data_IF_758135783687
#
_entry.id   IF_758135783687
#
_cell.length_a   1.000
_cell.length_b   1.000
_cell.length_c   1.000
_cell.angle_alpha   90.00
_cell.angle_beta   90.00
_cell.angle_gamma   90.00
#
_symmetry.space_group_name_H-M   'P 1'
#
loop_
_entity.id
_entity.type
_entity.pdbx_description
1 polymer ?
#
# COMPACT_ATOMS: atom_id res chain seq x y z
N UNK A 1 3.11 4.84 -11.77
CA UNK A 1 1.75 4.31 -10.93
C UNK A 1 2.13 4.05 -9.66
N UNK A 2 2.88 4.63 -8.61
CA UNK A 2 3.00 4.11 -7.07
C UNK A 2 3.23 3.11 -6.63
N UNK A 3 4.17 1.86 -7.43
CA UNK A 3 4.07 0.57 -7.23
C UNK A 3 3.35 -0.52 -6.64
N UNK A 4 1.89 0.48 -7.00
CA UNK A 4 0.80 -0.70 -6.12
C UNK A 4 0.41 -1.87 -7.18
N UNK A 5 1.07 -2.20 -8.58
CA UNK A 5 0.38 -3.14 -9.17
C UNK A 5 -1.13 -4.01 -9.45
N UNK A 6 -1.23 -4.96 -9.28
CA UNK A 6 -2.45 -5.61 -9.13
C UNK A 6 -3.01 -5.66 -7.88
N UNK A 7 -2.68 -4.83 -7.15
CA UNK A 7 -3.08 -4.07 -5.10
C UNK A 7 -4.43 -3.25 -5.97
N UNK A 8 -4.06 -2.20 -7.16
CA UNK A 8 -4.67 -1.46 -6.91
C UNK A 8 -6.27 -1.00 -6.91
N UNK A 9 -6.82 -2.35 -7.05
CA UNK A 9 -8.19 -2.81 -7.13
C UNK A 9 -8.55 -2.85 -5.96
N UNK A 10 -7.84 -2.99 -4.97
CA UNK A 10 -8.21 -3.09 -3.48
C UNK A 10 -8.30 -2.06 -2.88
N UNK A 11 -7.78 -1.05 -3.26
CA UNK A 11 -7.48 0.33 -2.65
C UNK A 11 -8.18 1.64 -3.02
N UNK A 12 -9.09 2.19 -2.19
CA UNK A 12 -9.49 3.41 -2.63
C UNK A 12 -10.64 3.10 -3.21
N UNK A 13 -11.37 3.87 -4.20
CA UNK A 13 -12.28 4.12 -5.33
C UNK A 13 -11.63 4.14 -6.74
N UNK A 14 -12.77 3.74 -7.44
CA UNK A 14 -12.45 3.13 -9.11
C UNK A 14 -11.67 4.39 -9.54
N UNK A 15 -12.27 5.68 -9.05
CA UNK A 15 -11.71 6.87 -9.56
C UNK A 15 -10.71 7.98 -8.24
N UNK A 16 -10.69 7.47 -6.72
CA UNK A 16 -9.86 8.45 -6.27
C UNK A 16 -8.90 6.94 -5.19
N UNK A 17 -7.79 7.95 -4.79
CA UNK A 17 -7.51 7.27 -3.99
C UNK A 17 -7.10 8.44 -2.30
N UNK A 18 -7.25 8.10 -0.92
CA UNK A 18 -6.37 8.84 -0.37
C UNK A 18 -5.14 8.27 -0.40
N UNK A 19 -4.05 9.47 -0.05
CA UNK A 19 -2.21 9.01 0.27
C UNK A 19 -1.96 9.84 1.58
N UNK A 20 -1.39 9.70 2.45
CA UNK A 20 -0.74 10.20 3.54
C UNK A 20 0.97 9.31 3.35
N UNK A 21 2.03 10.46 4.04
CA UNK A 21 2.77 10.18 4.44
C UNK A 21 2.96 10.60 5.96
N UNK A 22 3.23 9.86 6.83
CA UNK A 22 3.02 9.66 8.34
C UNK A 22 4.58 10.82 8.48
N UNK A 23 4.45 11.56 9.42
CA UNK A 23 5.23 12.17 10.15
C UNK A 23 5.39 11.31 11.54
N UNK A 24 5.61 10.05 11.81
CA UNK A 24 6.40 8.79 12.20
C UNK A 24 7.74 8.40 11.87
N UNK A 25 8.67 8.12 12.53
CA UNK A 25 9.98 7.54 12.16
C UNK A 25 9.58 5.87 12.41
N UNK A 26 8.69 5.62 13.46
CA UNK A 26 8.60 3.68 13.22
C UNK A 26 7.41 3.88 11.84
N UNK A 27 6.54 4.28 12.07
CA UNK A 27 5.84 3.79 10.36
C UNK A 27 6.51 4.41 9.46
N UNK A 28 7.35 5.59 8.87
CA UNK A 28 8.30 5.89 7.86
C UNK A 28 9.29 4.93 7.55
N UNK A 29 10.16 4.14 8.95
CA UNK A 29 10.77 3.01 8.79
C UNK A 29 10.04 1.73 8.21
N UNK A 30 8.86 1.13 8.55
CA UNK A 30 7.99 0.51 8.57
C UNK A 30 7.75 0.46 6.79
N UNK A 31 7.12 1.56 6.54
CA UNK A 31 7.01 1.69 4.76
C UNK A 31 7.75 1.85 3.88
N UNK A 32 9.21 1.93 4.70
CA UNK A 32 10.53 1.83 3.68
C UNK A 32 10.95 0.13 3.63
N UNK A 33 11.08 -0.66 4.36
CA UNK A 33 11.23 -2.33 4.37
C UNK A 33 9.83 -2.55 3.65
N UNK A 34 8.79 -2.48 3.41
CA UNK A 34 7.61 -2.85 3.34
C UNK A 34 6.85 -2.67 1.75
N UNK A 35 7.12 -1.40 1.66
CA UNK A 35 6.41 -0.36 0.68
C UNK A 35 5.59 -0.32 1.16
N UNK A 36 4.30 0.40 0.02
CA UNK A 36 3.17 1.18 0.45
C UNK A 36 1.87 0.35 1.19
N UNK A 37 1.40 0.56 2.35
CA UNK A 37 0.67 0.19 3.27
C UNK A 37 -0.61 0.97 3.32
N UNK A 38 -1.59 0.13 2.89
CA UNK A 38 -3.11 -0.30 2.95
C UNK A 38 -3.38 0.06 4.60
N UNK A 39 -4.09 1.27 5.21
CA UNK A 39 -4.23 0.91 6.32
C UNK A 39 -5.87 1.87 6.84
N UNK A 40 -6.35 1.14 7.26
CA UNK A 40 -7.48 1.99 8.19
C UNK A 40 -7.34 2.58 9.65
N UNK A 41 -8.20 2.75 10.50
CA UNK A 41 -8.15 3.52 12.00
C UNK A 41 -7.76 2.30 12.85
N UNK A 42 -6.86 1.88 13.70
CA UNK A 42 -6.52 0.75 14.33
C UNK A 42 -7.50 0.52 15.37
N UNK A 43 -8.84 0.81 15.58
CA UNK A 43 -9.97 0.53 16.58
C UNK A 43 -11.21 -0.43 16.17
N UNK A 44 -11.97 -0.91 16.75
CA UNK A 44 -13.38 -1.65 16.11
C UNK A 44 -14.35 -0.30 15.76
N UNK A 45 -15.05 -0.91 14.92
CA UNK A 45 -15.83 -0.01 13.68
C UNK A 45 -17.26 0.64 14.44
N UNK A 46 -17.09 1.89 15.02
CA UNK A 46 -18.26 2.68 15.36
C UNK A 46 -17.41 3.17 16.61
N UNK A 47 -16.13 2.52 17.42
CA UNK A 47 -15.67 3.30 18.40
C UNK A 47 -14.67 4.29 18.21
N UNK A 48 -13.90 5.01 19.31
CA UNK A 48 -13.36 6.07 19.48
C UNK A 48 -11.83 5.43 18.74
N UNK A 49 -11.14 6.27 18.24
CA UNK A 49 -9.82 5.87 17.64
C UNK A 49 -9.04 5.81 19.09
N UNK A 50 -8.05 4.77 18.88
CA UNK A 50 -7.44 4.50 19.38
C UNK A 50 -5.94 5.29 19.50
N UNK A 51 -5.43 5.88 20.51
CA UNK A 51 -4.26 6.79 20.81
C UNK A 51 -2.58 6.36 21.29
N UNK A 52 -3.07 5.18 21.60
CA UNK A 52 -2.20 4.50 22.36
C UNK A 52 -2.10 2.79 22.18
N UNK A 53 -0.61 2.19 21.73
CA UNK A 53 -0.75 0.32 21.60
C UNK A 53 -1.61 -0.27 22.58
N UNK A 54 -1.32 -0.07 23.54
CA UNK A 54 -2.08 -0.34 24.86
C UNK A 54 -3.66 -0.80 24.46
N UNK A 55 -4.08 0.23 24.23
CA UNK A 55 -5.60 0.73 23.71
C UNK A 55 -5.50 -0.18 22.48
N UNK A 56 -5.10 -0.12 21.46
CA UNK A 56 -5.12 -1.25 20.44
C UNK A 56 -5.05 -2.56 20.54
N UNK A 57 -3.96 -2.99 21.02
CA UNK A 57 -3.69 -4.89 21.94
C UNK A 57 -4.79 -5.21 22.77
N UNK A 58 -5.53 -3.96 23.36
CA UNK A 58 -6.62 -4.59 24.34
C UNK A 58 -7.95 -4.58 23.54
N UNK A 59 -8.40 -4.30 22.76
CA UNK A 59 -9.14 -3.99 21.33
C UNK A 59 -9.45 -4.84 20.48
N UNK A 60 -8.14 -5.20 19.98
CA UNK A 60 -7.71 -5.89 19.29
C UNK A 60 -6.69 -6.64 18.53
N UNK A 61 -6.25 -6.65 19.78
CA UNK A 61 -4.84 -8.05 19.94
C UNK A 61 -5.07 -9.71 19.55
N UNK A 62 -6.21 -10.23 20.11
CA UNK A 62 -6.71 -10.91 19.49
C UNK A 62 -6.74 -10.94 17.80
N UNK A 63 -7.01 -10.43 17.08
CA UNK A 63 -7.53 -10.17 15.76
C UNK A 63 -6.21 -9.66 15.06
N UNK A 64 -4.97 -9.31 15.38
CA UNK A 64 -4.18 -9.16 14.52
C UNK A 64 -3.10 -10.14 15.15
N UNK A 65 -2.03 -9.88 14.03
CA UNK A 65 -0.78 -10.60 13.90
C UNK A 65 0.34 -10.19 15.05
N UNK A 66 -0.23 -8.68 14.76
CA UNK A 66 0.94 -8.10 15.89
C UNK A 66 0.56 -6.83 16.00
N UNK A 67 0.95 -6.18 17.30
CA UNK A 67 0.87 -4.77 17.39
C UNK A 67 2.35 -3.50 17.53
N UNK A 68 2.32 -2.82 16.43
CA UNK A 68 4.00 -1.81 16.63
C UNK A 68 3.77 -0.83 18.07
N UNK A 69 4.84 -1.04 19.10
CA UNK A 69 4.28 -0.45 20.50
C UNK A 69 5.16 0.78 20.38
N UNK A 70 5.08 1.66 20.25
CA UNK A 70 5.68 3.56 19.66
C UNK A 70 4.97 4.09 20.68
N UNK A 71 4.83 4.19 22.51
CA UNK A 71 3.59 4.97 22.96
C UNK A 71 2.83 5.47 22.31
N UNK A 72 2.06 6.83 23.49
CA UNK A 72 1.14 7.74 22.75
C UNK A 72 1.53 8.15 21.65
N UNK A 73 0.84 8.21 20.67
CA UNK A 73 0.20 9.15 19.31
C UNK A 73 0.33 10.34 19.27
N UNK A 74 1.71 11.35 18.76
CA UNK A 74 1.69 12.30 19.52
C UNK A 74 0.97 12.99 19.05
N UNK A 75 -0.50 13.28 18.05
CA UNK A 75 -1.36 13.89 17.42
C UNK A 75 -2.67 13.03 18.14
N UNK A 76 -3.84 14.14 18.79
CA UNK A 76 -4.71 13.59 18.98
C UNK A 76 -6.06 13.92 18.28
N UNK A 77 -5.60 14.59 17.06
CA UNK A 77 -6.75 14.81 16.11
C UNK A 77 -6.12 14.55 14.64
N UNK A 78 -7.22 14.25 13.52
CA UNK A 78 -6.95 13.46 12.92
C UNK A 78 -6.28 14.59 11.71
N UNK A 79 -6.36 13.71 10.77
CA UNK A 79 -4.96 14.41 9.48
C UNK A 79 -6.12 15.35 8.74
N UNK A 80 -5.90 16.12 8.23
CA UNK A 80 -6.23 17.31 7.05
C UNK A 80 -6.58 16.71 5.98
N UNK A 81 -7.61 16.75 5.36
CA UNK A 81 -7.71 15.75 4.18
C UNK A 81 -8.44 16.22 3.00
N UNK A 82 -7.48 16.77 1.67
CA UNK A 82 -7.49 17.72 0.60
C UNK A 82 -7.72 16.69 -0.36
N UNK A 83 -8.95 16.91 -1.09
CA UNK A 83 -9.38 16.86 -2.39
C UNK A 83 -8.48 17.39 -3.93
N UNK A 84 -7.44 16.62 -4.16
CA UNK A 84 -6.48 17.74 -5.34
C UNK A 84 -7.02 16.79 -6.19
N UNK A 85 -8.25 15.85 -6.76
CA UNK A 85 -8.91 15.30 -8.09
C UNK A 85 -9.44 16.40 -9.35
N UNK A 86 -9.54 18.03 -8.92
CA UNK A 86 -9.36 18.82 -9.57
C UNK A 86 -8.25 19.66 -9.68
N UNK A 87 -6.97 19.43 -9.39
CA UNK A 87 -5.99 20.77 -8.89
C UNK A 87 -5.70 21.00 -10.65
N UNK A 88 -5.99 20.29 -11.51
CA UNK A 88 -5.60 21.03 -13.28
C UNK A 88 -6.67 22.14 -13.39
N UNK A 89 -7.87 22.31 -12.78
CA UNK A 89 -8.53 23.21 -12.66
C UNK A 89 -8.28 24.48 -11.70
N UNK A 90 -7.32 24.45 -11.26
CA UNK A 90 -6.26 25.37 -10.18
C UNK A 90 -7.28 25.19 -8.98
N UNK A 91 -7.96 24.11 -8.50
CA UNK A 91 -8.90 24.63 -7.14
C UNK A 91 -8.64 23.11 -6.28
N UNK A 92 -8.55 23.02 -5.57
CA UNK A 92 -8.77 22.00 -4.29
C UNK A 92 -9.86 22.28 -3.15
N UNK A 93 -9.88 20.77 -3.27
CA UNK A 93 -11.44 20.31 -1.90
C UNK A 93 -10.51 20.36 -0.61
N UNK A 94 -11.69 19.96 0.55
CA UNK A 94 -11.65 19.88 1.65
C UNK A 94 -12.45 18.72 2.37
N UNK A 95 -11.98 17.36 2.34
CA UNK A 95 -12.92 16.31 2.90
C UNK A 95 -12.83 17.03 4.58
N UNK A 96 -11.65 17.29 5.23
CA UNK A 96 -11.71 17.49 6.28
C UNK A 96 -11.04 18.24 6.91
N UNK A 97 -10.57 18.99 7.64
CA UNK A 97 -9.89 20.14 8.40
C UNK A 97 -9.51 19.28 9.62
N UNK A 98 -7.91 19.27 9.95
CA UNK A 98 -7.38 18.17 10.74
C UNK A 98 -6.82 19.31 11.54
N UNK A 99 -5.47 18.39 12.02
CA UNK A 99 -4.32 19.24 12.75
C UNK A 99 -3.45 20.22 11.56
N UNK A 100 -3.67 20.09 10.45
CA UNK A 100 -3.14 21.19 9.67
C UNK A 100 -4.26 21.54 8.93
N UNK A 101 -4.42 23.39 9.60
CA UNK A 101 -5.24 24.49 9.10
C UNK A 101 -5.85 24.49 7.81
N UNK A 102 -6.36 24.87 7.43
CA UNK A 102 -6.73 25.18 5.98
C UNK A 102 -6.51 26.16 5.51
N UNK A 103 -6.02 27.23 5.82
CA UNK A 103 -5.28 28.80 5.79
C UNK A 103 -4.09 28.01 5.21
N UNK A 104 -3.34 27.40 5.95
CA UNK A 104 -1.87 27.27 5.41
C UNK A 104 -1.73 26.30 4.19
N UNK A 105 -2.30 24.72 4.72
CA UNK A 105 -2.49 24.56 3.03
C UNK A 105 -3.29 25.33 1.90
N UNK A 106 -3.87 25.81 1.73
CA UNK A 106 -3.78 26.82 0.45
C UNK A 106 -3.00 27.62 0.42
N UNK A 107 -2.07 28.26 1.23
CA UNK A 107 -0.82 29.09 1.23
C UNK A 107 -0.20 28.10 1.19
N UNK A 108 0.73 27.30 0.83
CA UNK A 108 1.17 25.70 0.22
C UNK A 108 0.59 25.63 -1.31
N UNK A 109 -0.58 25.44 -1.38
CA UNK A 109 -0.96 25.26 -2.52
C UNK A 109 -0.79 26.65 -3.38
N UNK A 110 -0.85 27.65 -3.27
CA UNK A 110 -0.78 29.24 -4.57
C UNK A 110 0.69 29.31 -4.42
N UNK A 111 1.74 28.56 -3.26
CA UNK A 111 3.33 28.38 -3.04
C UNK A 111 3.54 27.58 -4.06
N UNK A 112 2.79 26.77 -4.65
CA UNK A 112 3.56 25.26 -5.26
C UNK A 112 2.43 25.93 -6.87
N UNK A 113 1.81 26.50 -6.83
CA UNK A 113 0.86 26.76 -8.30
C UNK A 113 1.91 27.70 -9.02
N UNK A 114 2.00 28.90 -8.40
CA UNK A 114 3.40 29.87 -8.68
C UNK A 114 4.84 29.11 -8.85
N UNK A 115 5.38 28.13 -8.63
CA UNK A 115 6.61 27.25 -8.98
C UNK A 115 6.15 26.57 -10.52
N UNK A 116 5.16 25.91 -10.27
CA UNK A 116 4.49 25.55 -11.49
C UNK A 116 4.45 26.11 -12.85
N UNK A 117 4.00 27.27 -12.43
CA UNK A 117 3.63 28.13 -13.72
C UNK A 117 4.93 28.93 -13.86
N UNK A 118 6.16 28.90 -13.13
CA UNK A 118 7.21 28.72 -13.17
C UNK A 118 8.59 28.08 -14.14
N UNK A 119 7.73 27.09 -14.36
CA UNK A 119 8.31 25.50 -15.12
C UNK A 119 8.90 24.52 -14.08
N UNK A 120 8.70 24.86 -12.81
CA UNK A 120 9.25 24.15 -11.38
C UNK A 120 8.42 22.77 -11.69
N UNK A 121 9.16 21.53 -11.53
CA UNK A 121 8.28 20.50 -10.99
C UNK A 121 9.21 19.98 -10.22
N UNK A 122 8.54 18.82 -9.34
CA UNK A 122 8.90 18.29 -8.46
C UNK A 122 9.63 16.89 -8.98
N UNK A 123 11.19 17.08 -8.62
CA UNK A 123 12.19 16.03 -9.42
C UNK A 123 11.97 14.60 -8.67
N UNK A 124 10.87 14.35 -8.05
CA UNK A 124 10.74 12.92 -7.59
C UNK A 124 9.70 12.20 -8.27
N UNK A 125 8.98 13.11 -9.17
CA UNK A 125 8.26 12.40 -10.56
C UNK A 125 9.13 12.38 -11.68
N UNK A 126 10.19 12.86 -12.00
CA UNK A 126 10.65 12.44 -12.77
C UNK A 126 10.93 11.22 -14.14
N UNK A 127 11.02 10.82 -13.11
CA UNK A 127 10.93 8.91 -13.82
C UNK A 127 10.01 8.29 -14.16
N UNK A 128 8.96 9.01 -13.54
CA UNK A 128 7.60 8.86 -14.80
C UNK A 128 7.36 9.27 -16.10
N UNK A 129 8.43 10.26 -16.26
CA UNK A 129 8.15 10.97 -17.56
C UNK A 129 8.94 10.55 -18.80
N UNK A 130 9.99 9.41 -18.32
CA UNK A 130 10.92 8.90 -18.97
C UNK A 130 11.28 7.22 -19.60
N UNK A 131 9.74 6.38 -19.27
CA UNK A 131 9.27 5.05 -19.84
C UNK A 131 8.60 5.34 -21.41
N UNK A 132 9.23 5.95 -22.40
CA UNK A 132 8.72 5.51 -23.99
C UNK A 132 8.94 4.11 -23.58
N UNK A 133 7.67 3.18 -23.87
CA UNK A 133 7.36 1.60 -24.34
C UNK A 133 8.49 1.58 -25.60
N UNK A 134 9.46 0.55 -25.35
CA UNK A 134 10.43 0.34 -26.19
C UNK A 134 9.92 -0.99 -26.42
N UNK A 135 8.84 -1.09 -27.55
CA UNK A 135 8.76 -1.93 -29.07
C UNK A 135 7.37 -2.51 -28.47
N UNK A 136 6.55 -2.05 -29.92
CA UNK A 136 5.56 -3.02 -29.65
C UNK A 136 4.96 -3.53 -31.02
N UNK A 137 6.24 -4.01 -31.51
CA UNK A 137 6.65 -4.68 -32.91
C UNK A 137 7.46 -5.59 -32.92
N UNK A 138 7.54 -6.88 -32.81
CA UNK A 138 8.01 -8.39 -32.90
C UNK A 138 6.65 -8.75 -33.79
N UNK A 139 6.38 -8.67 -34.72
CA UNK A 139 6.39 -9.18 -36.02
C UNK A 139 7.77 -10.37 -36.48
N UNK A 140 8.00 -11.38 -36.19
CA UNK A 140 8.47 -11.98 -36.36
C UNK A 140 8.30 -12.61 -38.13
N UNK A 141 8.62 -12.18 -39.20
CA UNK A 141 8.69 -13.32 -40.38
C UNK A 141 10.07 -13.87 -40.43
N UNK A 142 9.44 -15.49 -40.85
CA UNK A 142 10.77 -16.45 -41.30
C UNK A 142 11.79 -17.43 -40.26
N UNK A 143 10.59 -18.18 -40.06
CA UNK A 143 11.36 -19.35 -40.67
C UNK A 143 9.98 -20.70 -40.77
N UNK A 144 10.82 -20.81 -42.23
CA UNK A 144 10.72 -21.72 -43.41
C UNK A 144 10.43 -23.47 -42.92
N UNK A 145 9.81 -24.28 -43.04
CA UNK A 145 9.88 -25.62 -43.16
C UNK A 145 11.33 -26.13 -42.64
N UNK A 146 10.63 -27.38 -42.04
CA UNK A 146 11.25 -28.70 -41.93
C UNK A 146 10.12 -29.45 -41.28
N UNK A 147 9.47 -30.75 -42.20
CA UNK A 147 8.59 -31.30 -41.91
C UNK A 147 9.64 -32.81 -41.33
N UNK A 148 9.24 -33.46 -40.35
CA UNK A 148 9.45 -34.81 -40.55
C UNK A 148 8.51 -35.73 -39.31
N UNK A 149 7.20 -36.40 -39.67
CA UNK A 149 6.68 -37.46 -39.02
C UNK A 149 7.34 -38.19 -38.94
N UNK A 150 7.13 -38.99 -37.71
CA UNK A 150 6.74 -40.37 -36.95
C UNK A 150 6.09 -40.07 -35.50
N UNK A 151 4.92 -40.74 -35.76
CA UNK A 151 4.40 -41.60 -35.06
C UNK A 151 4.80 -42.70 -33.95
N UNK A 152 3.72 -42.47 -33.09
CA UNK A 152 3.07 -43.81 -31.68
C UNK A 152 3.64 -43.30 -30.83
N UNK A 153 2.30 -43.46 -30.36
CA UNK A 153 2.10 -44.09 -29.48
C UNK A 153 2.20 -43.99 -27.71
N UNK A 154 1.32 -43.65 -26.69
CA UNK A 154 0.54 -44.34 -25.90
C UNK A 154 1.26 -44.56 -23.84
N UNK A 155 0.43 -43.83 -22.94
CA UNK A 155 0.45 -44.57 -21.82
C UNK A 155 0.81 -43.94 -20.74
N UNK A 156 0.55 -43.60 -19.92
CA UNK A 156 0.01 -43.99 -18.00
C UNK A 156 1.43 -43.87 -17.34
N UNK A 157 1.73 -43.35 -16.08
CA UNK A 157 0.81 -43.32 -15.03
C UNK A 157 1.59 -42.80 -14.30
N UNK A 158 0.25 -41.68 -13.03
CA UNK A 158 0.24 -41.73 -11.76
C UNK A 158 0.79 -42.51 -10.80
N UNK A 159 1.42 -42.29 -9.77
CA UNK A 159 0.87 -42.48 -8.13
C UNK A 159 1.45 -41.27 -7.49
N UNK A 160 0.85 -41.18 -6.30
CA UNK A 160 0.95 -39.89 -5.53
C UNK A 160 1.98 -40.49 -3.92
N UNK A 161 1.48 -39.94 -2.48
CA UNK A 161 2.54 -39.18 -2.24
C UNK A 161 3.08 -39.94 -1.03
N UNK A 162 4.30 -39.58 -0.39
CA UNK A 162 4.35 -39.74 0.92
C UNK A 162 4.30 -39.11 2.37
N UNK A 163 3.91 -39.50 2.86
CA UNK A 163 3.36 -39.32 4.59
C UNK A 163 4.81 -38.96 5.66
N UNK A 164 4.26 -38.21 6.74
CA UNK A 164 4.88 -37.68 7.76
C UNK A 164 5.18 -39.01 8.81
N UNK A 165 5.92 -38.59 9.58
CA UNK A 165 5.31 -38.51 10.95
C UNK A 165 5.69 -37.28 12.00
N UNK A 166 4.85 -36.36 12.85
CA UNK A 166 4.83 -36.13 13.51
C UNK A 166 5.12 -36.72 14.96
N UNK A 167 5.59 -35.49 16.38
CA UNK A 167 6.02 -35.93 17.31
C UNK A 167 5.55 -34.69 18.05
N UNK A 168 4.35 -35.03 18.84
CA UNK A 168 3.55 -34.86 20.09
C UNK A 168 4.85 -34.56 21.35
N UNK A 169 4.85 -33.27 21.90
CA UNK A 169 4.58 -33.71 23.45
C UNK A 169 3.98 -32.23 24.72
N UNK A 170 3.30 -32.65 25.17
CA UNK A 170 2.74 -31.85 26.23
C UNK A 170 3.30 -31.86 27.65
N UNK A 171 3.75 -30.45 28.21
CA UNK A 171 3.64 -30.57 29.34
C UNK A 171 3.49 -29.07 30.54
N UNK A 172 2.05 -28.52 31.10
CA UNK A 172 1.69 -27.84 32.26
C UNK A 172 2.66 -27.31 32.98
N UNK A 173 2.20 -26.66 33.74
CA UNK A 173 2.74 -26.05 34.92
C UNK A 173 2.71 -24.50 35.13
N UNK A 174 2.33 -23.08 36.33
CA UNK A 174 1.51 -23.09 37.41
C UNK A 174 1.83 -22.09 37.64
N UNK A 175 0.54 -21.47 38.27
CA UNK A 175 0.44 -20.21 39.55
C UNK A 175 1.53 -18.84 39.83
N UNK A 176 0.75 -18.20 39.76
CA UNK A 176 0.88 -16.48 40.79
C UNK A 176 2.23 -16.38 41.85
N UNK A 177 2.27 -15.61 42.37
CA UNK A 177 1.37 -14.43 42.69
C UNK A 177 1.10 -12.84 41.78
#
# INVERSE_FOLDING_TARGET
MFGLGESAKHIGTPQSIAIRNPNCAVATHLINLVGPIAVTSANPTGEADTTHHNQVYAKLGDKVDGVLCDGPSPENIASTVVDCTKIDSGHIGFFRVGLIPKSQVLQIFEEVQKRHSHGQINPGFEADLTEPDPNPNLTDPQRNTEEDNTESTESSTVPPPTQSPANMDTSTLTTQP
#
